data_IF_742905934075
#
_entry.id   IF_742905934075
#
_cell.length_a   1.000
_cell.length_b   1.000
_cell.length_c   1.000
_cell.angle_alpha   90.00
_cell.angle_beta   90.00
_cell.angle_gamma   90.00
#
_symmetry.space_group_name_H-M   'P 1'
#
loop_
_entity.id
_entity.type
_entity.pdbx_description
1 polymer ?
#
# COMPACT_ATOMS: atom_id res chain seq x y z
N UNK A 1 22.43 -85.93 29.48
CA UNK A 1 21.38 -85.05 29.75
C UNK A 1 20.95 -84.35 28.42
N UNK A 2 19.54 -84.87 27.90
CA UNK A 2 19.00 -84.14 27.92
C UNK A 2 18.04 -82.93 27.04
N UNK A 3 17.67 -82.33 26.16
CA UNK A 3 16.86 -83.16 25.32
C UNK A 3 15.98 -81.31 24.63
N UNK A 4 16.24 -81.56 23.46
CA UNK A 4 14.63 -81.22 23.08
C UNK A 4 14.16 -79.67 22.64
N UNK A 5 13.87 -78.75 22.09
CA UNK A 5 13.04 -78.49 20.79
C UNK A 5 11.75 -78.27 21.41
N UNK A 6 10.98 -77.12 20.75
CA UNK A 6 10.23 -76.88 19.64
C UNK A 6 8.72 -76.79 20.32
N UNK A 7 8.08 -75.45 19.79
CA UNK A 7 6.78 -75.60 19.34
C UNK A 7 5.80 -75.04 19.87
N UNK A 8 5.27 -74.09 19.48
CA UNK A 8 3.37 -73.77 19.41
C UNK A 8 2.82 -73.57 20.53
N UNK A 9 2.06 -72.61 20.95
CA UNK A 9 0.51 -72.43 20.22
C UNK A 9 -0.45 -71.11 20.95
N UNK A 10 -0.83 -70.43 19.46
CA UNK A 10 -1.52 -69.39 19.77
C UNK A 10 -2.63 -69.34 21.06
N UNK A 11 -3.56 -68.19 21.63
CA UNK A 11 -4.79 -67.85 21.42
C UNK A 11 -5.22 -67.12 22.72
N UNK A 12 -5.39 -65.29 22.17
CA UNK A 12 -5.94 -64.40 22.88
C UNK A 12 -6.63 -64.29 24.13
N UNK A 13 -6.67 -62.92 24.26
CA UNK A 13 -7.88 -62.11 24.82
C UNK A 13 -7.95 -62.26 26.33
N UNK A 14 -8.24 -61.33 27.35
CA UNK A 14 -8.41 -59.77 27.01
C UNK A 14 -8.53 -59.18 28.40
N UNK A 15 -8.01 -57.79 28.24
CA UNK A 15 -8.15 -56.41 29.16
C UNK A 15 -7.71 -56.38 30.42
N UNK A 16 -6.82 -55.82 30.87
CA UNK A 16 -5.94 -55.31 32.16
C UNK A 16 -5.92 -53.69 31.81
N UNK A 17 -6.95 -53.13 32.08
CA UNK A 17 -6.36 -51.42 32.29
C UNK A 17 -6.41 -51.05 34.17
N UNK A 18 -5.41 -50.70 34.34
CA UNK A 18 -4.74 -49.92 35.40
C UNK A 18 -6.12 -49.13 36.52
N UNK A 19 -5.92 -48.52 37.35
CA UNK A 19 -5.85 -48.01 38.55
C UNK A 19 -5.12 -46.51 38.51
N UNK A 20 -5.40 -45.83 39.50
CA UNK A 20 -5.55 -44.35 39.53
C UNK A 20 -4.22 -43.28 40.29
N UNK A 21 -3.98 -42.43 40.22
CA UNK A 21 -3.35 -41.35 40.64
C UNK A 21 -1.77 -41.21 40.55
N UNK A 22 -2.03 -39.72 39.62
CA UNK A 22 -0.77 -38.91 40.15
C UNK A 22 0.72 -39.23 39.74
N UNK A 23 1.37 -37.94 39.04
CA UNK A 23 2.26 -36.52 39.44
C UNK A 23 2.74 -36.31 38.10
N UNK A 24 3.06 -35.17 38.07
CA UNK A 24 4.00 -33.76 37.45
C UNK A 24 3.30 -33.29 35.99
N UNK A 25 4.48 -32.24 35.85
CA UNK A 25 4.26 -31.43 35.16
C UNK A 25 3.69 -31.82 33.42
N UNK A 26 2.77 -31.22 32.81
CA UNK A 26 2.73 -30.76 31.66
C UNK A 26 2.70 -29.50 31.66
N UNK A 27 3.76 -28.54 31.64
CA UNK A 27 3.85 -27.37 31.24
C UNK A 27 2.83 -27.50 29.58
N UNK A 28 2.50 -27.05 29.39
CA UNK A 28 1.76 -27.02 27.78
C UNK A 28 2.79 -26.62 27.11
N UNK A 29 3.13 -27.59 26.02
CA UNK A 29 3.49 -27.39 25.07
C UNK A 29 3.05 -26.20 24.21
N UNK A 30 3.86 -25.44 24.10
CA UNK A 30 3.30 -24.01 22.85
C UNK A 30 4.14 -25.17 21.82
N UNK A 31 3.42 -25.85 20.62
CA UNK A 31 4.44 -26.39 19.39
C UNK A 31 4.10 -25.00 18.98
N UNK A 32 5.88 -24.29 19.36
CA UNK A 32 5.64 -23.45 17.91
C UNK A 32 6.21 -24.47 16.93
N UNK A 33 5.40 -24.56 16.11
CA UNK A 33 5.29 -24.87 14.79
C UNK A 33 4.14 -24.74 13.63
N UNK A 34 3.32 -23.69 13.95
CA UNK A 34 2.37 -22.82 13.52
C UNK A 34 2.72 -21.65 13.19
N UNK A 35 3.77 -21.02 13.34
CA UNK A 35 4.12 -19.76 13.04
C UNK A 35 3.53 -19.52 12.06
N UNK A 36 2.61 -18.25 11.78
CA UNK A 36 1.82 -17.50 10.73
C UNK A 36 3.45 -16.49 9.92
N UNK A 37 3.20 -16.56 8.69
CA UNK A 37 4.49 -16.33 8.12
C UNK A 37 3.35 -15.18 7.14
N UNK A 38 3.41 -14.39 6.98
CA UNK A 38 3.00 -13.47 6.00
C UNK A 38 4.49 -12.66 5.48
N UNK A 39 3.49 -12.73 3.69
CA UNK A 39 4.57 -11.87 2.74
C UNK A 39 3.99 -10.93 2.73
N UNK A 40 4.41 -9.60 2.39
CA UNK A 40 3.53 -7.83 2.14
C UNK A 40 4.27 -7.46 1.05
N UNK A 41 3.55 -7.07 -0.12
CA UNK A 41 4.09 -6.21 -1.39
C UNK A 41 3.37 -4.71 -1.44
N UNK A 42 3.49 -3.90 -1.65
CA UNK A 42 2.75 -2.68 -1.89
C UNK A 42 3.03 -2.08 -3.40
N UNK A 43 2.27 -0.85 -3.81
CA UNK A 43 2.42 -0.19 -4.76
C UNK A 43 2.30 -0.96 -6.20
N UNK A 44 1.91 -1.46 -6.37
CA UNK A 44 1.85 -2.45 -7.61
C UNK A 44 1.39 -1.78 -9.32
N UNK A 45 0.05 -0.53 -9.08
CA UNK A 45 -0.24 0.28 -9.86
C UNK A 45 -0.53 -0.34 -11.47
N UNK A 46 -1.58 -1.35 -11.27
CA UNK A 46 -1.86 -2.05 -12.56
C UNK A 46 -2.72 -0.56 -13.29
N UNK A 47 -2.23 -0.42 -14.52
CA UNK A 47 -3.60 0.03 -15.57
C UNK A 47 -4.42 -0.11 -16.60
N UNK A 48 -4.69 0.33 -17.06
CA UNK A 48 -5.61 -0.31 -18.15
C UNK A 48 -5.01 -0.36 -19.77
N UNK A 49 -5.74 -0.79 -20.46
CA UNK A 49 -5.10 -1.09 -21.70
C UNK A 49 -4.58 0.07 -22.14
N UNK A 50 -5.50 1.15 -22.26
CA UNK A 50 -4.81 3.10 -22.73
C UNK A 50 -3.97 3.14 -22.41
N UNK A 51 -3.10 2.82 -20.83
CA UNK A 51 -2.02 3.15 -20.13
C UNK A 51 -1.07 2.34 -20.81
N UNK A 52 -0.93 1.14 -21.23
CA UNK A 52 -0.33 0.38 -21.94
C UNK A 52 0.49 0.95 -23.27
N UNK A 53 -0.89 0.90 -24.03
CA UNK A 53 -0.82 1.39 -25.51
C UNK A 53 -0.33 2.89 -25.48
N UNK A 54 -0.22 3.61 -24.22
CA UNK A 54 -0.27 4.96 -24.54
C UNK A 54 1.19 5.02 -23.93
N UNK A 55 1.54 4.51 -23.27
CA UNK A 55 3.10 4.39 -22.36
C UNK A 55 2.92 5.20 -21.20
N UNK A 56 1.85 5.10 -20.83
CA UNK A 56 1.93 5.92 -19.18
C UNK A 56 1.41 5.29 -18.04
N UNK A 57 1.48 4.13 -17.99
CA UNK A 57 1.47 2.95 -16.70
C UNK A 57 2.79 3.17 -16.22
N UNK A 58 2.44 2.93 -14.99
CA UNK A 58 3.58 2.44 -13.88
C UNK A 58 4.00 1.04 -13.86
N UNK A 59 3.74 -0.29 -14.48
CA UNK A 59 4.04 -1.19 -14.01
C UNK A 59 3.76 -1.80 -15.36
N UNK A 60 4.47 -0.97 -16.93
CA UNK A 60 4.02 -1.69 -17.89
C UNK A 60 5.33 -3.16 -18.37
N UNK A 61 5.98 -3.18 -17.60
CA UNK A 61 7.29 -4.37 -17.54
C UNK A 61 7.25 -4.93 -16.00
N UNK A 62 7.45 -4.26 -15.21
CA UNK A 62 7.74 -4.92 -13.59
C UNK A 62 6.56 -6.19 -13.79
N UNK A 63 5.10 -5.72 -14.51
CA UNK A 63 4.04 -6.99 -14.40
C UNK A 63 4.45 -8.33 -14.81
N UNK A 64 5.33 -8.34 -15.28
CA UNK A 64 5.90 -9.57 -15.82
C UNK A 64 6.73 -10.40 -15.02
N UNK A 65 8.08 -9.27 -14.10
CA UNK A 65 8.59 -9.76 -12.73
C UNK A 65 7.79 -9.80 -11.81
N UNK A 66 6.78 -9.07 -11.57
CA UNK A 66 5.71 -9.53 -10.55
C UNK A 66 4.55 -10.79 -10.72
N UNK A 67 4.67 -11.36 -11.98
CA UNK A 67 4.45 -12.72 -12.75
C UNK A 67 5.10 -13.83 -11.90
N UNK A 68 6.25 -13.58 -12.33
CA UNK A 68 7.94 -14.44 -11.78
C UNK A 68 7.54 -14.86 -10.41
N UNK A 69 7.70 -13.47 -9.74
CA UNK A 69 7.57 -13.70 -8.59
C UNK A 69 5.96 -14.48 -7.42
N UNK A 70 5.12 -14.51 -8.12
CA UNK A 70 3.71 -15.23 -7.56
C UNK A 70 3.94 -16.63 -8.03
N UNK A 71 4.88 -16.88 -9.32
CA UNK A 71 5.30 -17.98 -9.62
C UNK A 71 6.17 -18.63 -8.52
N UNK A 72 7.59 -17.71 -8.05
CA UNK A 72 7.98 -17.85 -6.65
C UNK A 72 7.57 -18.71 -5.59
N UNK A 73 6.90 -17.73 -5.33
CA UNK A 73 5.54 -17.94 -3.92
C UNK A 73 4.74 -19.25 -4.12
N UNK A 74 4.20 -19.34 -5.49
CA UNK A 74 3.75 -20.76 -5.52
C UNK A 74 4.47 -21.55 -5.53
N UNK A 75 5.55 -22.01 -5.88
CA UNK A 75 6.69 -22.71 -5.86
C UNK A 75 7.00 -22.88 -3.81
N UNK A 76 7.23 -22.01 -3.63
CA UNK A 76 7.55 -21.72 -2.43
C UNK A 76 6.34 -21.94 -1.10
N UNK A 77 5.09 -22.39 -1.35
CA UNK A 77 3.67 -22.38 -0.97
C UNK A 77 4.16 -23.27 0.03
N UNK A 78 4.77 -23.99 0.84
CA UNK A 78 4.75 -24.44 2.41
C UNK A 78 5.88 -23.46 3.31
N UNK A 79 6.11 -22.20 2.77
CA UNK A 79 7.21 -21.63 3.31
C UNK A 79 6.48 -20.06 3.99
N UNK A 80 5.00 -19.62 3.51
CA UNK A 80 4.08 -18.43 3.83
C UNK A 80 2.47 -18.97 4.11
N UNK A 81 2.03 -18.59 4.91
CA UNK A 81 0.69 -18.33 4.72
C UNK A 81 -0.23 -17.13 4.51
N UNK A 82 0.47 -16.22 3.72
CA UNK A 82 -1.18 -15.48 3.77
C UNK A 82 0.29 -14.38 3.18
N UNK A 83 -0.29 -14.19 1.91
CA UNK A 83 0.21 -12.86 1.04
C UNK A 83 -0.68 -11.31 1.25
N UNK A 84 -0.02 -10.32 1.30
CA UNK A 84 -0.99 -8.82 1.54
C UNK A 84 -0.41 -8.07 0.87
N UNK A 85 -1.38 -7.16 -0.04
CA UNK A 85 -1.03 -6.08 -0.85
C UNK A 85 -1.00 -5.25 -0.52
N UNK A 86 -0.55 -4.48 0.16
CA UNK A 86 -0.65 -3.11 1.51
C UNK A 86 -1.10 -1.62 0.67
N UNK A 87 -1.76 -1.82 -0.49
CA UNK A 87 -2.00 0.08 -1.03
C UNK A 87 -1.46 -0.58 -2.64
N UNK A 88 -2.65 0.51 -3.27
CA UNK A 88 -1.78 0.67 -4.80
C UNK A 88 -1.89 -0.06 -5.56
N UNK A 89 -3.34 -1.24 -5.49
CA UNK A 89 -2.93 -2.62 -5.85
C UNK A 89 -3.37 -2.14 -8.00
N UNK A 90 -4.15 -1.30 -8.10
CA UNK A 90 -4.30 -0.73 -9.24
C UNK A 90 -4.27 0.75 -9.42
N UNK A 91 -4.79 1.21 -10.50
CA UNK A 91 -4.29 2.81 -10.80
C UNK A 91 -5.26 3.32 -12.26
N UNK A 92 -6.06 4.24 -11.14
CA UNK A 92 -6.98 5.21 -11.18
C UNK A 92 -6.64 6.46 -11.67
N UNK A 93 -5.30 6.63 -11.26
CA UNK A 93 -4.78 8.34 -11.24
C UNK A 93 -3.88 8.53 -12.85
N UNK A 94 -3.10 7.60 -12.74
CA UNK A 94 -1.81 8.30 -13.52
C UNK A 94 -2.45 7.71 -15.33
N UNK A 95 -3.35 9.44 -15.62
CA UNK A 95 -4.27 9.71 -16.61
C UNK A 95 -3.57 10.83 -17.40
N UNK A 96 -3.34 10.97 -18.59
CA UNK A 96 -3.04 12.33 -19.36
C UNK A 96 -4.16 13.42 -18.42
N UNK A 97 -3.87 14.69 -18.93
CA UNK A 97 -4.73 15.89 -18.34
C UNK A 97 -5.60 16.48 -18.70
N UNK A 98 -5.76 15.80 -20.38
CA UNK A 98 -6.88 15.71 -21.16
C UNK A 98 -7.56 14.03 -21.70
N UNK A 99 -7.33 13.56 -20.93
CA UNK A 99 -8.38 12.11 -21.16
C UNK A 99 -9.06 12.11 -19.62
N UNK A 100 -9.96 11.42 -20.06
CA UNK A 100 -11.01 10.81 -18.88
C UNK A 100 -10.49 9.50 -18.13
N UNK A 101 -10.76 9.98 -16.52
CA UNK A 101 -9.61 9.07 -15.95
C UNK A 101 -11.00 7.46 -16.25
N UNK A 102 -12.05 7.50 -15.98
CA UNK A 102 -12.24 6.60 -16.24
C UNK A 102 -13.31 6.03 -17.03
N UNK A 103 -12.32 5.27 -18.32
CA UNK A 103 -13.02 5.85 -19.86
C UNK A 103 -12.46 3.78 -20.63
N UNK A 104 -13.24 3.61 -21.84
CA UNK A 104 -12.70 2.84 -23.08
C UNK A 104 -11.72 3.28 -23.35
N UNK A 105 -11.05 2.63 -24.51
CA UNK A 105 -9.74 2.58 -25.31
C UNK A 105 -10.11 3.51 -26.37
N UNK A 106 -11.27 4.29 -26.34
CA UNK A 106 -11.56 5.18 -27.09
C UNK A 106 -11.81 6.53 -26.50
N UNK A 107 -11.51 6.90 -25.24
CA UNK A 107 -11.44 7.66 -24.31
C UNK A 107 -13.44 7.96 -24.06
N UNK A 108 -14.00 7.23 -23.99
CA UNK A 108 -15.45 7.01 -23.83
C UNK A 108 -15.43 6.85 -22.08
N UNK A 109 -16.26 7.78 -21.29
CA UNK A 109 -16.69 7.55 -20.31
C UNK A 109 -17.41 6.34 -20.17
N UNK A 110 -16.78 5.08 -18.88
CA UNK A 110 -17.45 4.39 -18.37
C UNK A 110 -17.90 3.98 -16.90
N UNK A 111 -18.43 3.06 -16.14
CA UNK A 111 -18.70 2.85 -15.09
C UNK A 111 -17.33 2.39 -14.30
N UNK A 112 -17.27 2.99 -12.83
CA UNK A 112 -15.94 2.16 -12.22
C UNK A 112 -16.03 0.89 -12.91
N UNK A 113 -16.87 -0.08 -12.14
CA UNK A 113 -16.76 -1.23 -12.32
C UNK A 113 -16.58 -1.29 -14.04
N UNK A 114 -17.29 -1.24 -14.57
CA UNK A 114 -15.99 -1.83 -16.04
C UNK A 114 -14.84 -1.17 -15.93
N UNK A 115 -14.48 0.01 -15.81
CA UNK A 115 -12.83 0.72 -15.66
C UNK A 115 -12.47 -0.47 -14.87
N UNK A 116 -12.57 -1.09 -13.28
CA UNK A 116 -12.27 -2.18 -12.84
C UNK A 116 -11.63 -3.41 -14.01
N UNK A 117 -12.49 -3.62 -14.68
CA UNK A 117 -12.89 -5.00 -15.74
C UNK A 117 -12.09 -4.91 -16.61
N UNK A 118 -11.61 -3.63 -17.11
CA UNK A 118 -10.38 -3.64 -18.17
C UNK A 118 -9.25 -3.87 -17.45
N UNK A 119 -9.16 -3.15 -16.71
CA UNK A 119 -7.77 -3.16 -15.52
C UNK A 119 -7.20 -4.81 -15.25
N UNK A 120 -8.00 -5.29 -15.26
CA UNK A 120 -8.31 -6.90 -14.65
C UNK A 120 -7.92 -7.44 -16.13
N UNK A 121 -8.74 -7.52 -17.52
CA UNK A 121 -8.37 -7.79 -18.89
C UNK A 121 -6.82 -7.81 -19.14
N UNK A 122 -6.53 -6.32 -19.26
CA UNK A 122 -5.55 -5.56 -19.40
C UNK A 122 -4.33 -6.98 -19.01
N UNK A 123 -3.99 -7.23 -17.77
CA UNK A 123 -3.56 -7.73 -16.72
C UNK A 123 -3.91 -9.36 -16.44
N UNK A 124 -4.50 -9.62 -17.14
CA UNK A 124 -4.98 -11.11 -16.94
C UNK A 124 -4.16 -12.11 -16.63
N UNK A 125 -2.54 -11.99 -17.36
CA UNK A 125 -1.79 -12.95 -16.26
C UNK A 125 -1.29 -12.80 -14.74
N UNK A 126 -1.42 -11.89 -14.24
CA UNK A 126 -0.94 -11.30 -12.84
C UNK A 126 -2.68 -11.86 -12.07
N UNK A 127 -3.41 -11.39 -12.46
CA UNK A 127 -4.98 -12.08 -11.95
C UNK A 127 -4.94 -13.29 -12.42
N UNK A 128 -4.36 -14.22 -12.90
CA UNK A 128 -4.61 -15.23 -12.95
C UNK A 128 -3.42 -16.23 -11.79
N UNK A 129 -2.33 -15.64 -11.86
CA UNK A 129 -1.21 -16.09 -10.92
C UNK A 129 -1.95 -15.89 -9.16
N UNK A 130 -2.75 -14.74 -9.18
CA UNK A 130 -3.21 -14.60 -8.18
C UNK A 130 -4.28 -15.47 -7.74
N UNK A 131 -4.80 -16.03 -8.42
CA UNK A 131 -5.96 -17.46 -8.48
C UNK A 131 -5.51 -18.30 -8.14
N UNK A 132 -4.00 -18.79 -9.12
CA UNK A 132 -3.43 -19.74 -8.79
C UNK A 132 -2.91 -19.96 -7.33
N UNK A 133 -2.83 -18.69 -6.79
CA UNK A 133 -2.54 -18.94 -5.19
C UNK A 133 -3.43 -19.48 -4.33
N UNK A 134 -4.46 -18.87 -4.66
CA UNK A 134 -5.72 -19.03 -4.00
C UNK A 134 -6.72 -20.89 -4.28
N UNK A 135 -5.76 -20.97 -5.67
CA UNK A 135 -6.32 -22.30 -5.91
C UNK A 135 -5.88 -23.37 -5.09
N UNK A 136 -4.38 -22.84 -4.00
CA UNK A 136 -3.66 -24.05 -3.35
C UNK A 136 -3.97 -23.56 -2.10
N UNK A 137 -5.27 -23.15 -1.94
CA UNK A 137 -5.71 -22.45 -0.56
C UNK A 137 -4.71 -21.19 0.22
N UNK A 138 -4.14 -20.88 -0.49
CA UNK A 138 -3.23 -19.31 0.39
C UNK A 138 -4.27 -18.23 0.28
N UNK A 139 -4.26 -17.63 1.62
CA UNK A 139 -4.77 -16.24 1.79
C UNK A 139 -4.60 -15.10 1.45
N UNK A 140 -5.39 -14.75 0.28
CA UNK A 140 -5.11 -13.00 -0.15
C UNK A 140 -5.29 -12.18 0.12
N UNK A 141 -4.54 -11.04 1.10
CA UNK A 141 -5.80 -9.80 1.83
C UNK A 141 -5.26 -8.72 0.70
N UNK A 142 -5.95 -7.63 0.62
CA UNK A 142 -5.84 -6.31 -0.02
C UNK A 142 -6.17 -5.30 1.65
N UNK A 143 -5.34 -4.29 0.91
CA UNK A 143 -5.59 -3.03 1.43
C UNK A 143 -5.84 -2.16 0.23
N UNK A 144 -7.23 -1.22 0.73
CA UNK A 144 -6.54 -0.09 -0.28
C UNK A 144 -5.61 1.05 -0.28
N UNK A 145 -4.59 1.62 -1.05
CA UNK A 145 -4.11 2.47 -1.59
C UNK A 145 -5.10 4.26 -1.67
N UNK A 146 -4.29 4.70 -2.30
CA UNK A 146 -4.78 6.09 -2.75
C UNK A 146 -5.02 5.84 -4.62
N UNK A 147 -4.42 5.60 -5.15
CA UNK A 147 -4.28 4.79 -6.51
C UNK A 147 -5.53 4.24 -6.91
N UNK A 148 -6.17 3.58 -5.97
CA UNK A 148 -7.52 2.34 -6.02
C UNK A 148 -8.30 2.51 -4.79
N UNK A 149 -8.59 4.19 -4.52
CA UNK A 149 -9.46 4.42 -3.33
C UNK A 149 -11.15 4.25 -3.30
N UNK A 150 -11.31 4.56 -4.93
CA UNK A 150 -12.86 4.65 -5.49
C UNK A 150 -13.64 2.90 -5.77
N UNK A 151 -12.42 1.60 -5.80
CA UNK A 151 -12.97 0.78 -6.06
C UNK A 151 -13.76 0.00 -4.96
N UNK A 152 -14.81 -0.29 -5.18
CA UNK A 152 -15.50 -1.05 -4.24
C UNK A 152 -15.33 -2.59 -3.62
N UNK A 153 -16.03 -2.96 -2.93
CA UNK A 153 -16.12 -4.33 -2.25
C UNK A 153 -16.71 -5.17 -4.24
N UNK A 154 -17.70 -4.20 -4.41
CA UNK A 154 -18.82 -5.22 -5.66
C UNK A 154 -17.78 -5.28 -6.24
N UNK A 155 -17.26 -4.29 -6.95
CA UNK A 155 -16.05 -4.25 -8.32
C UNK A 155 -15.11 -5.33 -7.95
N UNK A 156 -14.39 -5.74 -6.93
CA UNK A 156 -13.64 -7.12 -6.48
C UNK A 156 -14.37 -8.36 -6.78
N UNK A 157 -15.68 -8.22 -5.95
CA UNK A 157 -16.36 -9.15 -5.89
C UNK A 157 -16.93 -9.74 -7.23
N UNK A 158 -17.01 -8.75 -8.11
CA UNK A 158 -17.40 -9.09 -9.44
C UNK A 158 -16.29 -9.90 -10.18
N UNK A 159 -15.27 -9.16 -10.26
CA UNK A 159 -14.21 -10.02 -11.35
C UNK A 159 -13.47 -10.80 -10.83
N UNK A 160 -13.16 -10.81 -9.03
CA UNK A 160 -12.39 -11.49 -8.36
C UNK A 160 -12.72 -11.92 -7.15
N UNK A 161 -14.33 -12.74 -7.49
CA UNK A 161 -14.91 -13.50 -6.44
C UNK A 161 -13.92 -14.24 -5.49
N UNK A 162 -13.91 -14.06 -4.52
CA UNK A 162 -13.18 -14.71 -3.46
C UNK A 162 -11.63 -15.00 -3.63
N UNK A 163 -10.79 -14.32 -4.01
CA UNK A 163 -9.48 -13.94 -4.58
C UNK A 163 -9.20 -13.47 -3.12
N UNK A 164 -9.52 -12.70 -2.86
CA UNK A 164 -8.99 -11.40 -1.91
C UNK A 164 -10.17 -11.16 -0.25
N UNK A 165 -9.52 -11.67 0.66
CA UNK A 165 -9.50 -10.35 1.87
C UNK A 165 -9.76 -9.33 1.60
N UNK A 166 -10.83 -8.35 1.84
CA UNK A 166 -10.56 -6.90 1.91
C UNK A 166 -10.77 -6.52 3.16
N UNK A 167 -9.29 -6.01 3.31
CA UNK A 167 -9.21 -5.56 4.75
C UNK A 167 -9.47 -3.66 4.72
N UNK A 168 -11.14 -3.55 4.14
CA UNK A 168 -11.71 -1.86 4.39
C UNK A 168 -12.26 -1.05 5.35
N UNK A 169 -11.50 -0.41 5.30
CA UNK A 169 -12.47 0.57 6.36
C UNK A 169 -13.97 1.45 6.12
N UNK A 170 -14.59 2.01 7.63
CA UNK A 170 -16.08 2.42 7.57
C UNK A 170 -15.38 3.78 6.26
N UNK A 171 -14.50 4.37 6.32
CA UNK A 171 -13.64 5.07 6.18
C UNK A 171 -13.49 5.15 4.53
N UNK A 172 -14.45 5.98 3.58
CA UNK A 172 -14.10 5.46 1.98
C UNK A 172 -12.99 5.65 1.87
N UNK A 173 -11.83 5.18 0.47
CA UNK A 173 -10.77 5.17 0.37
C UNK A 173 -9.76 4.74 1.23
N UNK A 174 -10.08 3.58 2.90
CA UNK A 174 -8.77 3.58 3.66
C UNK A 174 -9.21 2.16 3.67
N UNK A 175 -8.18 1.55 4.53
CA UNK A 175 -7.68 0.46 5.33
C UNK A 175 -6.89 -0.31 6.00
N UNK A 176 -7.27 -0.63 6.86
CA UNK A 176 -6.12 -1.59 7.36
C UNK A 176 -5.88 -3.24 7.63
N UNK A 177 -5.34 -3.80 8.28
CA UNK A 177 -5.26 -5.25 8.25
C UNK A 177 -4.34 -5.52 9.31
N UNK A 178 -5.29 -6.05 10.84
CA UNK A 178 -4.30 -6.15 11.91
C UNK A 178 -4.40 -8.10 12.09
N UNK A 179 -3.41 -9.01 11.79
CA UNK A 179 -3.39 -9.89 11.87
C UNK A 179 -3.42 -10.51 13.32
N UNK A 180 -2.40 -10.15 14.76
CA UNK A 180 -2.29 -9.70 15.75
C UNK A 180 -2.28 -8.31 16.05
N UNK A 181 -2.52 -8.06 17.41
CA UNK A 181 -2.33 -6.77 18.15
C UNK A 181 -1.29 -6.42 18.00
N UNK A 182 -0.27 -6.97 17.81
CA UNK A 182 1.38 -6.41 17.75
C UNK A 182 1.73 -6.23 16.50
N UNK A 183 0.74 -6.44 15.07
CA UNK A 183 0.50 -6.22 13.63
C UNK A 183 -0.09 -5.07 13.04
N UNK A 184 0.23 -3.91 12.77
CA UNK A 184 -0.37 -3.05 12.06
C UNK A 184 -0.17 -2.93 10.56
N UNK A 185 -0.95 -3.22 9.49
CA UNK A 185 -0.27 -2.51 7.75
C UNK A 185 -1.65 -1.59 7.68
N UNK A 186 -0.88 -0.81 7.29
CA UNK A 186 -1.88 0.28 6.49
C UNK A 186 -0.83 0.93 4.83
N UNK A 187 -1.41 1.38 4.27
CA UNK A 187 -0.63 2.11 2.92
C UNK A 187 0.20 3.37 3.46
N UNK A 188 -0.75 4.05 3.98
CA UNK A 188 -0.19 4.85 4.56
C UNK A 188 -0.51 6.64 4.37
N UNK A 189 -1.30 6.56 2.90
CA UNK A 189 -2.25 7.80 1.96
C UNK A 189 -2.55 8.44 3.61
N UNK A 190 -3.35 7.86 4.37
CA UNK A 190 -4.16 9.00 5.44
C UNK A 190 -3.27 10.10 6.07
N UNK A 191 -2.41 10.17 5.57
CA UNK A 191 -1.63 10.78 6.68
C UNK A 191 -0.62 11.93 5.58
N UNK A 192 -0.55 11.74 4.15
CA UNK A 192 -0.61 12.73 3.04
C UNK A 192 -1.59 13.57 3.02
N UNK A 193 -1.35 14.89 2.80
CA UNK A 193 -2.42 15.96 2.73
C UNK A 193 -2.75 15.52 1.03
N UNK A 194 -1.93 15.74 0.08
CA UNK A 194 -2.35 15.03 -1.33
C UNK A 194 -3.03 13.72 -1.46
N UNK A 195 -2.99 13.33 -0.72
CA UNK A 195 -3.45 11.13 -0.69
C UNK A 195 -4.29 10.88 0.04
N UNK A 196 -4.27 11.47 1.14
CA UNK A 196 -5.62 11.24 1.89
C UNK A 196 -6.91 11.40 0.99
N UNK A 197 -8.02 10.64 2.07
CA UNK A 197 -9.34 10.93 1.72
C UNK A 197 -10.08 12.17 1.54
N UNK A 198 -10.31 13.34 0.73
CA UNK A 198 -10.94 14.46 1.36
C UNK A 198 -12.40 14.73 0.42
N UNK A 199 -13.23 15.23 1.39
CA UNK A 199 -14.39 14.97 1.49
C UNK A 199 -15.33 16.25 1.04
N UNK A 200 -15.14 16.40 -0.19
CA UNK A 200 -15.86 16.78 -0.97
C UNK A 200 -16.96 17.96 -0.56
N UNK A 201 -16.96 19.31 -1.02
CA UNK A 201 -17.97 20.28 -0.25
C UNK A 201 -18.62 21.51 -1.67
N UNK A 202 -19.77 21.12 -1.99
CA UNK A 202 -20.22 21.64 -3.50
C UNK A 202 -20.39 23.37 -3.01
N UNK A 203 -19.83 24.02 -4.04
CA UNK A 203 -19.13 25.51 -3.83
C UNK A 203 -18.28 25.88 -2.59
N UNK A 204 -17.97 25.27 -1.83
CA UNK A 204 -17.13 25.08 -1.11
C UNK A 204 -15.22 25.14 -2.06
N UNK A 205 -15.32 24.02 -2.21
CA UNK A 205 -13.58 23.53 -2.61
C UNK A 205 -13.51 22.91 -4.42
N UNK A 206 -14.83 23.14 -5.17
CA UNK A 206 -15.34 23.08 -6.42
C UNK A 206 -15.03 21.66 -6.69
N UNK A 207 -15.09 20.49 -5.72
CA UNK A 207 -14.78 19.43 -5.82
C UNK A 207 -16.71 18.54 -5.26
N UNK A 208 -17.45 18.02 -6.07
CA UNK A 208 -18.93 17.40 -5.52
C UNK A 208 -18.53 16.67 -4.13
N UNK A 209 -20.01 17.22 -3.60
CA UNK A 209 -20.25 16.61 -2.03
C UNK A 209 -20.14 15.17 -2.65
N UNK A 210 -19.36 14.60 -1.09
CA UNK A 210 -19.03 13.03 -1.03
C UNK A 210 -18.11 12.34 -2.06
N UNK A 211 -17.47 13.33 -2.96
CA UNK A 211 -16.45 12.74 -3.66
C UNK A 211 -15.42 12.57 -2.50
N UNK A 212 -14.21 11.60 -2.59
CA UNK A 212 -12.87 11.19 -1.62
C UNK A 212 -12.04 11.64 -2.56
N UNK A 213 -11.53 12.10 -3.50
CA UNK A 213 -10.52 12.74 -4.31
C UNK A 213 -9.35 13.99 -3.42
N UNK A 214 -8.40 13.70 -3.44
CA UNK A 214 -7.86 14.74 -3.26
C UNK A 214 -6.89 15.38 -4.14
N UNK A 215 -6.18 16.52 -3.80
CA UNK A 215 -4.98 17.16 -4.81
C UNK A 215 -4.43 16.44 -5.43
N UNK A 216 -3.29 15.31 -4.97
CA UNK A 216 -2.84 14.31 -5.16
C UNK A 216 -3.08 13.94 -6.71
N UNK A 217 -4.48 13.42 -7.41
CA UNK A 217 -4.87 13.01 -8.35
C UNK A 217 -4.70 14.04 -9.21
N UNK A 218 -4.77 14.93 -8.78
CA UNK A 218 -4.34 15.87 -10.01
C UNK A 218 -2.63 16.45 -10.32
N UNK A 219 -2.27 16.35 -9.53
CA UNK A 219 -0.37 16.16 -9.22
C UNK A 219 -0.26 15.44 -10.37
N UNK A 220 -0.88 13.93 -10.03
CA UNK A 220 -0.49 12.46 -10.77
C UNK A 220 -0.71 13.05 -12.47
N UNK A 221 -2.05 13.44 -12.38
CA UNK A 221 -2.73 13.79 -14.01
C UNK A 221 -1.46 14.83 -14.85
N UNK A 222 -1.24 15.82 -13.97
CA UNK A 222 -0.51 16.85 -14.42
C UNK A 222 1.46 16.51 -14.60
N UNK A 223 1.84 14.97 -13.70
CA UNK A 223 3.22 14.46 -14.26
C UNK A 223 2.58 13.65 -15.22
N UNK A 224 1.92 13.02 -15.14
CA UNK A 224 1.76 11.98 -16.27
C UNK A 224 1.82 12.64 -17.83
N UNK A 225 1.00 14.11 -18.32
CA UNK A 225 0.94 15.19 -19.33
C UNK A 225 2.57 15.31 -19.68
N UNK A 226 3.49 15.87 -18.72
CA UNK A 226 4.95 16.33 -18.89
C UNK A 226 6.00 14.85 -19.25
N UNK A 227 5.52 13.94 -19.61
CA UNK A 227 6.28 12.97 -19.97
C UNK A 227 6.53 11.93 -18.84
N UNK A 228 6.05 11.95 -17.28
CA UNK A 228 6.29 11.14 -16.02
C UNK A 228 7.39 10.62 -15.79
N UNK A 229 8.22 11.57 -15.78
CA UNK A 229 9.41 11.72 -14.73
C UNK A 229 8.99 12.62 -13.78
N UNK A 230 10.38 11.66 -12.66
CA UNK A 230 10.19 12.24 -11.29
C UNK A 230 11.03 13.56 -11.17
N UNK A 231 9.98 14.79 -11.85
CA UNK A 231 10.41 15.95 -12.24
C UNK A 231 10.05 16.81 -10.15
N UNK A 232 9.18 15.79 -9.30
CA UNK A 232 9.77 16.82 -8.11
C UNK A 232 11.38 16.88 -8.39
N UNK A 233 12.23 18.10 -8.32
CA UNK A 233 12.83 18.56 -8.14
C UNK A 233 13.75 17.97 -7.25
N UNK A 234 14.75 16.88 -6.77
CA UNK A 234 15.07 15.99 -5.58
C UNK A 234 15.19 17.24 -4.55
N UNK A 235 14.80 17.85 -3.75
CA UNK A 235 14.70 18.69 -2.86
C UNK A 235 15.98 18.11 -2.20
N UNK A 236 17.19 18.83 -1.37
CA UNK A 236 17.87 18.77 -0.67
C UNK A 236 17.01 18.73 0.79
N UNK A 237 17.88 17.70 1.49
CA UNK A 237 17.72 17.71 3.02
C UNK A 237 17.62 19.17 3.58
N UNK A 238 18.55 20.04 3.15
CA UNK A 238 18.19 21.40 3.97
C UNK A 238 16.95 21.89 3.01
N UNK A 239 16.83 21.93 2.27
CA UNK A 239 15.00 22.82 1.75
C UNK A 239 14.38 22.08 2.29
N UNK A 240 14.20 20.92 2.35
CA UNK A 240 13.16 19.81 3.20
C UNK A 240 13.23 20.63 4.94
N UNK A 241 14.15 20.46 5.59
CA UNK A 241 14.77 21.45 6.93
C UNK A 241 14.04 22.60 6.74
N UNK A 242 14.34 23.14 5.82
CA UNK A 242 13.81 24.69 6.17
C UNK A 242 12.23 24.88 5.68
N UNK A 243 11.65 23.97 5.07
CA UNK A 243 10.11 23.86 5.25
C UNK A 243 9.62 23.12 5.99
N UNK A 244 10.21 22.39 6.95
CA UNK A 244 9.63 22.34 8.05
C UNK A 244 9.31 22.49 9.21
N UNK A 245 10.57 24.00 9.05
CA UNK A 245 10.89 24.86 10.34
C UNK A 245 9.83 25.19 9.76
N UNK A 246 8.65 26.11 8.80
CA UNK A 246 7.65 26.98 8.53
C UNK A 246 6.61 26.19 9.80
N UNK A 247 6.63 25.52 9.97
CA UNK A 247 5.22 24.90 10.78
C UNK A 247 4.08 24.81 10.25
N UNK A 248 2.94 25.23 10.41
CA UNK A 248 1.53 25.46 9.90
C UNK A 248 1.78 26.93 9.58
N UNK A 249 2.85 28.10 9.77
CA UNK A 249 3.28 29.02 9.16
C UNK A 249 3.23 29.04 7.78
N UNK A 250 2.73 29.12 6.45
CA UNK A 250 1.25 29.65 6.24
C UNK A 250 0.97 28.89 5.36
N UNK A 251 0.04 27.80 5.48
CA UNK A 251 -0.93 26.67 4.26
C UNK A 251 -0.67 27.36 2.92
N UNK A 252 -0.76 28.34 2.96
CA UNK A 252 -0.67 29.62 1.47
C UNK A 252 0.56 29.31 0.82
N UNK A 253 1.66 29.48 1.89
CA UNK A 253 2.98 29.57 1.48
C UNK A 253 3.90 27.65 0.96
N UNK A 254 3.09 26.81 1.69
CA UNK A 254 3.18 25.55 1.45
C UNK A 254 2.42 25.05 0.63
N UNK A 255 1.43 25.58 0.13
CA UNK A 255 0.16 25.74 -1.10
C UNK A 255 0.80 26.26 -2.23
N UNK A 256 1.43 27.40 -1.93
CA UNK A 256 2.10 28.44 -2.94
C UNK A 256 3.28 27.69 -3.56
N UNK A 257 4.29 27.19 -2.78
CA UNK A 257 4.93 26.39 -3.37
C UNK A 257 4.36 24.94 -4.34
N UNK A 258 3.59 24.01 -4.13
CA UNK A 258 2.74 23.08 -4.45
C UNK A 258 2.56 23.47 -5.70
N UNK A 259 1.96 24.74 -5.70
CA UNK A 259 1.27 25.31 -7.06
C UNK A 259 2.57 25.81 -8.08
N UNK A 260 3.72 25.93 -7.32
CA UNK A 260 4.86 26.33 -7.72
C UNK A 260 5.11 25.04 -9.05
N UNK A 261 5.56 23.57 -8.13
CA UNK A 261 6.18 22.86 -8.31
C UNK A 261 4.73 22.16 -9.72
N UNK A 262 3.40 22.19 -9.52
CA UNK A 262 2.11 22.18 -10.17
C UNK A 262 2.56 22.73 -11.78
N UNK A 263 3.45 24.24 -11.59
CA UNK A 263 3.44 24.92 -12.20
C UNK A 263 4.74 24.63 -13.27
N UNK A 264 5.79 24.26 -12.70
CA UNK A 264 6.84 24.04 -13.27
C UNK A 264 6.64 22.48 -14.06
N UNK A 265 5.55 21.72 -13.63
CA UNK A 265 5.48 20.34 -14.28
C UNK A 265 4.43 20.54 -15.18
N UNK A 266 3.39 21.77 -15.52
CA UNK A 266 2.86 21.61 -16.61
C UNK A 266 3.03 23.00 -17.06
N UNK A 267 4.19 23.76 -17.25
CA UNK A 267 4.68 24.94 -18.04
C UNK A 267 4.89 24.61 -19.39
N UNK A 268 5.42 23.06 -19.81
CA UNK A 268 5.31 22.43 -21.04
C UNK A 268 3.41 22.68 -21.72
N UNK A 269 2.69 22.84 -20.73
CA UNK A 269 1.56 22.18 -21.01
C UNK A 269 0.17 23.34 -21.10
N UNK A 270 0.73 24.59 -19.85
CA UNK A 270 -0.14 25.71 -19.97
C UNK A 270 -0.38 26.53 -21.03
N UNK A 271 0.62 26.40 -21.83
CA UNK A 271 0.89 27.17 -23.50
C UNK A 271 -0.68 27.03 -24.38
N UNK A 272 -0.95 25.54 -24.55
CA UNK A 272 -1.86 25.24 -24.77
C UNK A 272 -3.28 24.78 -24.27
N UNK A 273 -3.61 25.36 -23.37
CA UNK A 273 -5.01 25.38 -22.67
C UNK A 273 -5.79 24.31 -22.35
N UNK A 274 -4.89 23.06 -22.33
CA UNK A 274 -5.69 21.77 -22.13
C UNK A 274 -7.00 21.78 -20.89
N UNK A 275 -8.05 21.13 -21.04
CA UNK A 275 -8.72 21.54 -20.24
C UNK A 275 -8.34 20.15 -19.53
N UNK A 276 -8.29 20.39 -17.79
CA UNK A 276 -8.02 18.85 -16.41
C UNK A 276 -9.36 18.30 -17.09
N UNK A 277 -9.75 17.33 -17.41
CA UNK A 277 -10.23 16.24 -17.80
C UNK A 277 -10.48 14.95 -16.61
N UNK A 278 -11.35 14.99 -15.89
CA UNK A 278 -11.29 14.04 -14.67
C UNK A 278 -11.55 13.20 -14.89
N UNK A 279 -13.88 12.67 -14.58
CA UNK A 279 -14.48 11.53 -15.29
C UNK A 279 -14.04 10.40 -14.18
N UNK A 280 -14.32 10.84 -12.98
CA UNK A 280 -13.19 9.91 -11.14
C UNK A 280 -14.35 10.62 -10.71
N UNK A 281 -15.54 9.77 -9.79
CA UNK A 281 -15.97 9.84 -8.16
C UNK A 281 -16.79 11.27 -8.79
N UNK A 282 -17.62 11.59 -9.39
CA UNK A 282 -18.97 12.38 -9.70
C UNK A 282 -17.95 13.82 -10.44
N UNK A 283 -16.76 13.99 -9.98
CA UNK A 283 -15.65 15.08 -11.20
C UNK A 283 -16.27 14.90 -12.30
N UNK A 284 -17.23 15.04 -13.20
CA UNK A 284 -17.74 14.77 -14.11
C UNK A 284 -17.28 16.36 -15.23
N UNK A 285 -16.80 17.03 -14.50
CA UNK A 285 -16.77 18.51 -15.48
C UNK A 285 -14.95 18.65 -15.78
N UNK A 286 -14.74 19.55 -17.20
CA UNK A 286 -13.66 20.08 -17.48
C UNK A 286 -13.38 21.32 -16.24
N UNK A 287 -11.88 21.15 -15.69
CA UNK A 287 -11.47 22.70 -14.99
C UNK A 287 -10.46 22.91 -15.58
N UNK A 288 -10.43 24.07 -15.14
CA UNK A 288 -9.25 25.27 -15.89
C UNK A 288 -7.75 24.87 -14.81
N UNK A 289 -6.64 25.34 -15.94
CA UNK A 289 -5.22 25.53 -15.01
C UNK A 289 -5.46 26.76 -14.00
N UNK A 290 -6.31 28.05 -13.76
CA UNK A 290 -6.60 28.43 -13.25
C UNK A 290 -6.97 27.71 -12.03
N UNK A 291 -8.40 27.05 -12.01
CA UNK A 291 -8.70 26.47 -10.64
C UNK A 291 -7.24 25.69 -9.74
N UNK A 292 -5.93 25.65 -10.46
CA UNK A 292 -4.69 25.28 -9.59
C UNK A 292 -3.89 25.81 -9.60
N UNK A 293 -3.36 26.70 -10.39
CA UNK A 293 -1.96 27.28 -10.52
C UNK A 293 -1.95 28.71 -9.66
N UNK A 294 -2.99 29.71 -8.65
CA UNK A 294 -2.57 30.56 -8.36
C UNK A 294 -2.45 30.75 -7.03
N UNK A 295 -2.77 32.00 -6.04
CA UNK A 295 -3.03 32.52 -4.85
C UNK A 295 -4.62 32.47 -4.67
N UNK A 296 -5.43 31.96 -5.90
CA UNK A 296 -6.70 32.35 -5.59
C UNK A 296 -6.98 30.58 -6.06
N UNK A 297 -5.90 29.45 -5.95
CA UNK A 297 -6.94 27.95 -6.33
C UNK A 297 -8.34 27.62 -5.41
N UNK A 298 -9.59 27.67 -6.75
CA UNK A 298 -10.75 27.57 -5.87
C UNK A 298 -10.57 26.29 -5.43
N UNK A 299 -9.95 24.97 -5.78
CA UNK A 299 -9.95 23.49 -5.34
C UNK A 299 -9.51 23.37 -3.87
N UNK A 300 -10.10 22.70 -2.99
CA UNK A 300 -9.42 22.15 -2.21
C UNK A 300 -9.10 24.04 -1.05
N UNK A 301 -9.44 24.62 -1.13
CA UNK A 301 -9.69 25.85 -0.23
C UNK A 301 -10.21 25.55 1.15
N UNK A 302 -10.81 24.35 1.23
CA UNK A 302 -11.31 24.47 2.67
C UNK A 302 -10.57 23.68 3.83
N UNK A 303 -9.34 23.29 2.97
CA UNK A 303 -7.68 22.97 3.65
C UNK A 303 -7.12 23.94 4.78
N UNK A 304 -7.10 25.00 3.76
CA UNK A 304 -6.76 26.35 4.90
C UNK A 304 -7.83 26.93 5.96
N UNK A 305 -7.05 26.78 7.23
CA UNK A 305 -8.02 27.96 8.15
C UNK A 305 -8.37 27.44 8.91
N UNK A 306 -8.48 26.11 9.68
CA UNK A 306 -9.06 25.46 11.30
C UNK A 306 -10.46 25.82 10.77
N UNK A 307 -11.38 25.89 10.23
CA UNK A 307 -12.65 25.36 9.73
C UNK A 307 -12.62 24.05 10.03
N UNK A 308 -14.54 24.08 9.52
CA UNK A 308 -14.59 21.90 9.89
C UNK A 308 -14.03 21.17 8.78
N UNK A 309 -13.34 21.51 7.99
CA UNK A 309 -12.51 20.88 7.07
C UNK A 309 -11.04 21.21 7.22
N UNK A 310 -9.87 21.19 7.52
CA UNK A 310 -8.92 21.60 7.82
C UNK A 310 -8.20 20.04 7.87
N UNK A 311 -7.11 20.16 7.92
CA UNK A 311 -6.23 19.14 7.80
C UNK A 311 -6.48 18.29 9.31
N UNK A 312 -6.29 18.94 10.27
CA UNK A 312 -6.57 18.12 11.88
C UNK A 312 -8.16 17.68 11.61
N UNK A 313 -9.45 18.23 11.10
CA UNK A 313 -10.34 17.77 10.53
C UNK A 313 -10.72 16.21 10.21
N UNK A 314 -9.74 16.94 8.59
CA UNK A 314 -9.71 15.20 7.69
C UNK A 314 -9.06 14.07 8.72
N UNK A 315 -7.77 14.64 8.89
CA UNK A 315 -7.40 13.33 9.83
C UNK A 315 -8.09 12.46 11.01
N UNK A 316 -8.54 13.35 11.35
CA UNK A 316 -9.97 12.98 12.40
C UNK A 316 -11.23 12.19 11.69
N UNK A 317 -11.56 12.69 10.89
CA UNK A 317 -12.61 12.17 9.87
C UNK A 317 -12.05 10.79 9.36
N UNK A 318 -10.89 10.97 9.12
CA UNK A 318 -9.95 9.40 8.36
C UNK A 318 -9.43 8.89 9.71
N UNK A 319 -9.46 9.05 11.10
CA UNK A 319 -9.60 7.88 11.87
C UNK A 319 -7.98 7.81 11.92
N UNK A 320 -7.42 9.03 12.06
CA UNK A 320 -5.17 8.92 12.07
C UNK A 320 -5.05 9.04 13.14
N UNK A 321 -4.48 7.95 13.19
CA UNK A 321 -3.74 7.68 14.80
C UNK A 321 -3.31 9.06 15.54
N UNK A 322 -2.37 10.02 14.71
CA UNK A 322 -1.47 11.36 14.87
C UNK A 322 -2.27 12.05 13.93
N UNK A 323 -1.89 13.39 14.44
CA UNK A 323 -2.20 14.57 13.54
C UNK A 323 -0.85 14.81 13.26
N UNK A 324 -0.24 15.09 11.90
CA UNK A 324 0.81 15.76 11.86
C UNK A 324 0.46 16.74 11.71
N UNK A 325 1.77 18.14 11.62
CA UNK A 325 1.28 19.42 11.12
C UNK A 325 1.22 19.25 9.66
N UNK A 326 0.58 20.45 9.09
CA UNK A 326 0.28 20.71 7.29
C UNK A 326 1.89 20.68 6.81
N UNK A 327 2.95 21.21 7.47
CA UNK A 327 4.36 21.26 7.18
C UNK A 327 4.44 19.70 6.47
N UNK A 328 4.59 18.70 7.98
CA UNK A 328 4.69 17.50 7.93
C UNK A 328 3.90 16.81 6.76
N UNK A 329 2.56 17.04 6.69
CA UNK A 329 1.89 16.23 5.48
C UNK A 329 2.42 16.41 4.51
N UNK A 330 2.51 17.77 4.11
CA UNK A 330 2.87 18.32 2.53
C UNK A 330 4.21 17.60 2.15
N UNK A 331 5.38 17.75 3.11
CA UNK A 331 6.57 16.98 2.88
C UNK A 331 6.55 15.27 2.43
N UNK A 332 5.31 14.93 3.73
CA UNK A 332 5.29 13.54 2.89
C UNK A 332 5.02 12.76 1.80
N UNK A 333 4.13 14.09 0.94
CA UNK A 333 4.16 13.36 0.04
C UNK A 333 4.84 13.91 -1.25
N UNK A 334 5.83 14.45 -1.28
CA UNK A 334 7.24 14.94 -1.48
C UNK A 334 8.25 14.31 -1.46
N UNK A 335 8.37 13.83 -0.29
CA UNK A 335 9.30 12.99 0.37
C UNK A 335 9.18 11.99 1.06
N UNK A 336 10.21 10.64 -0.03
CA UNK A 336 10.00 9.59 1.27
C UNK A 336 10.47 9.23 2.20
N UNK A 337 11.52 10.37 2.82
CA UNK A 337 11.92 10.37 4.11
C UNK A 337 10.70 10.95 5.23
N UNK A 338 10.00 11.81 4.84
CA UNK A 338 9.04 12.17 5.55
C UNK A 338 7.95 11.58 5.55
N UNK A 339 7.62 10.95 5.15
CA UNK A 339 6.32 9.42 4.55
C UNK A 339 6.87 8.70 5.73
N UNK A 340 8.26 8.41 5.50
CA UNK A 340 8.66 7.27 6.65
C UNK A 340 8.60 7.90 8.36
N UNK A 341 9.20 9.26 8.48
CA UNK A 341 8.85 9.73 9.29
C UNK A 341 7.83 9.74 10.18
N UNK A 342 6.73 10.07 9.27
CA UNK A 342 5.68 9.86 9.91
C UNK A 342 4.98 8.56 10.47
N UNK A 343 5.10 7.12 9.53
CA UNK A 343 5.12 6.03 9.62
C UNK A 343 5.40 5.98 11.14
N UNK A 344 6.59 6.09 11.46
CA UNK A 344 7.75 6.18 12.87
C UNK A 344 6.65 6.71 13.73
N UNK A 345 5.97 7.45 13.68
CA UNK A 345 5.23 8.75 15.00
C UNK A 345 4.27 7.96 14.75
N UNK A 346 3.52 7.70 13.74
CA UNK A 346 2.25 6.52 14.25
C UNK A 346 2.68 5.39 15.00
N UNK A 347 3.65 4.56 14.43
CA UNK A 347 3.92 3.41 14.90
C UNK A 347 4.17 3.76 16.78
N UNK A 348 5.15 4.95 17.14
CA UNK A 348 5.17 5.19 18.51
C UNK A 348 3.98 5.49 19.14
N UNK A 349 3.00 5.60 18.23
CA UNK A 349 1.47 5.89 19.25
C UNK A 349 0.67 4.79 19.17
N UNK A 350 1.03 3.96 18.53
CA UNK A 350 -0.08 2.97 18.01
C UNK A 350 0.06 1.86 19.57
N UNK A 351 -0.91 0.77 19.61
CA UNK A 351 -0.61 -0.31 20.38
C UNK A 351 -0.02 -1.64 19.66
N UNK A 352 0.44 -1.08 18.30
CA UNK A 352 0.90 -1.99 17.77
C UNK A 352 2.97 -1.89 17.99
N UNK A 353 3.57 -3.10 17.69
CA UNK A 353 4.95 -3.48 17.72
C UNK A 353 5.49 -3.43 16.46
N UNK A 354 4.55 -3.67 15.85
CA UNK A 354 5.59 -3.67 13.97
C UNK A 354 4.60 -3.68 13.10
N UNK A 355 4.75 -1.98 12.86
CA UNK A 355 4.11 -1.46 11.47
C UNK A 355 4.78 -1.50 9.96
N UNK A 356 3.64 -2.27 9.28
CA UNK A 356 4.10 -2.36 7.85
C UNK A 356 3.04 -1.38 7.31
N UNK A 357 4.27 -0.56 5.75
CA UNK A 357 4.03 0.52 5.33
C UNK A 357 4.06 0.69 3.54
N UNK A 358 3.61 1.14 3.06
CA UNK A 358 3.53 1.39 1.57
C UNK A 358 4.09 2.57 1.14
N UNK A 359 3.08 3.48 0.45
CA UNK A 359 3.03 4.25 -0.34
C UNK A 359 4.60 5.81 -0.77
N UNK A 360 5.73 5.38 -0.08
CA UNK A 360 6.61 5.92 -0.07
C UNK A 360 7.53 5.54 -1.21
N UNK A 361 7.41 4.24 -1.70
CA UNK A 361 7.86 2.73 -2.62
C UNK A 361 9.57 2.92 -2.74
N UNK A 362 9.82 3.46 -1.03
CA UNK A 362 11.11 3.58 -0.83
C UNK A 362 11.36 1.68 0.42
N UNK A 363 11.85 0.49 -0.17
CA UNK A 363 12.13 0.04 0.91
C UNK A 363 12.91 0.02 2.01
N UNK A 364 12.10 -0.08 3.30
CA UNK A 364 13.14 0.26 4.38
C UNK A 364 12.61 -0.53 5.49
N UNK A 365 14.11 -1.08 6.50
CA UNK A 365 13.26 -1.38 8.32
C UNK A 365 13.87 -0.67 9.11
N UNK A 366 13.21 0.15 9.89
CA UNK A 366 13.52 0.75 11.27
C UNK A 366 13.05 0.33 12.52
N UNK A 367 13.87 0.43 13.64
CA UNK A 367 13.93 0.35 14.96
C UNK A 367 13.75 1.56 15.75
N UNK A 368 12.18 1.36 16.75
CA UNK A 368 12.03 2.98 17.12
C UNK A 368 11.69 2.43 18.38
N UNK A 369 11.97 3.53 19.61
CA UNK A 369 11.40 3.18 20.95
C UNK A 369 10.27 3.95 21.22
N UNK A 370 8.94 3.27 21.36
CA UNK A 370 7.82 4.00 21.82
C UNK A 370 7.62 4.96 23.04
N UNK A 371 6.64 5.10 23.53
CA UNK A 371 6.68 6.15 24.56
C UNK A 371 6.61 5.40 25.88
N UNK A 372 6.77 4.41 25.81
CA UNK A 372 6.72 3.25 27.03
C UNK A 372 7.98 2.76 27.14
N UNK A 373 9.02 2.87 26.29
CA UNK A 373 10.48 2.21 26.23
C UNK A 373 10.64 1.07 25.64
N UNK A 374 9.75 0.62 24.85
CA UNK A 374 9.68 -0.42 24.16
C UNK A 374 9.79 -0.55 22.68
N UNK A 375 11.24 -1.24 22.45
CA UNK A 375 11.33 -1.60 21.16
C UNK A 375 10.24 -1.69 20.00
N UNK A 376 10.03 -1.12 19.33
CA UNK A 376 9.05 -1.41 17.40
C UNK A 376 9.46 -1.22 16.40
N UNK A 377 9.04 -2.12 15.76
CA UNK A 377 9.83 -2.19 14.27
C UNK A 377 9.00 -1.66 13.09
N UNK A 378 9.45 -0.40 12.33
CA UNK A 378 8.75 -0.19 11.23
C UNK A 378 9.28 -0.64 9.86
N UNK A 379 8.55 -0.98 9.05
CA UNK A 379 8.90 -1.46 7.61
C UNK A 379 8.30 -0.58 6.58
N UNK A 380 9.03 -0.07 5.77
CA UNK A 380 8.06 0.29 4.20
C UNK A 380 8.70 -1.23 3.05
N UNK A 381 7.47 -1.46 2.44
CA UNK A 381 7.87 -2.86 1.86
C UNK A 381 8.30 -2.05 0.22
N UNK A 382 8.69 -1.05 0.12
CA UNK A 382 8.65 -0.57 -1.18
C UNK A 382 7.59 -1.04 -2.43
N UNK A 383 7.93 -0.88 -3.48
CA UNK A 383 6.73 -1.15 -4.85
C UNK A 383 7.53 -1.87 -5.73
N UNK A 384 6.12 -2.19 -6.34
CA UNK A 384 6.32 -3.04 -7.84
C UNK A 384 6.45 -2.34 -9.11
N UNK A 385 6.43 -0.83 -9.42
CA UNK A 385 6.91 -0.13 -10.45
C UNK A 385 7.80 -0.54 -11.34
N UNK A 386 7.53 0.23 -12.50
CA UNK A 386 9.03 0.32 -13.91
C UNK A 386 9.79 0.66 -13.15
N UNK A 387 11.39 0.06 -12.95
CA UNK A 387 12.29 1.11 -12.47
C UNK A 387 12.90 2.92 -13.03
N UNK A 388 12.01 2.85 -14.38
CA UNK A 388 11.89 4.49 -14.72
C UNK A 388 10.92 5.34 -14.58
N UNK A 389 10.45 4.69 -13.00
CA UNK A 389 9.10 5.63 -12.69
C UNK A 389 9.40 5.66 -10.86
N UNK A 390 10.78 5.24 -10.33
CA UNK A 390 11.18 5.55 -8.99
C UNK A 390 12.31 6.22 -9.10
N UNK A 391 12.86 7.13 -8.13
CA UNK A 391 14.58 8.09 -8.14
C UNK A 391 15.34 6.74 -7.90
N UNK A 392 15.27 5.83 -7.47
CA UNK A 392 16.15 4.20 -7.32
C UNK A 392 15.50 2.88 -7.65
N UNK A 393 16.10 2.76 -8.89
CA UNK A 393 16.11 1.36 -9.47
C UNK A 393 15.73 0.27 -8.68
N UNK A 394 16.84 0.04 -6.75
CA UNK A 394 16.87 -0.75 -6.02
C UNK A 394 15.53 -0.77 -5.28
N UNK A 395 14.61 0.10 -5.21
CA UNK A 395 13.51 0.63 -4.31
C UNK A 395 12.30 -0.48 -5.14
N UNK A 396 12.45 -0.99 -5.84
CA UNK A 396 11.37 -2.03 -7.36
C UNK A 396 11.54 -2.95 -6.66
N UNK A 397 10.53 -4.57 -7.18
CA UNK A 397 10.48 -5.99 -6.75
C UNK A 397 10.95 -6.26 -5.17
N UNK A 398 10.29 -5.38 -4.43
CA UNK A 398 10.66 -5.51 -2.93
C UNK A 398 9.45 -6.50 -2.53
N UNK A 399 9.79 -6.96 -1.34
CA UNK A 399 8.59 -7.60 -0.32
C UNK A 399 9.26 -7.41 1.04
N UNK A 400 8.53 -7.42 1.95
CA UNK A 400 8.63 -7.86 3.26
C UNK A 400 7.67 -8.99 3.72
N UNK A 401 8.69 -9.65 4.62
CA UNK A 401 8.27 -10.79 5.52
C UNK A 401 8.23 -10.39 6.94
N UNK A 402 6.82 -10.63 7.53
CA UNK A 402 6.54 -10.81 8.96
C UNK A 402 6.61 -11.99 9.40
N UNK A 403 7.18 -12.79 10.19
CA UNK A 403 7.09 -14.26 10.75
C UNK A 403 7.01 -14.33 12.46
N UNK A 404 6.21 -14.81 12.98
CA UNK A 404 6.44 -15.41 14.18
C UNK A 404 7.13 -15.91 14.60
N UNK A 405 9.08 -16.31 15.04
CA UNK A 405 9.46 -17.00 15.16
C UNK A 405 9.57 -17.86 16.12
N UNK A 406 9.01 -17.19 17.74
CA UNK A 406 8.82 -18.07 18.69
C UNK A 406 7.37 -17.43 19.47
N UNK A 407 6.56 -18.13 20.73
CA UNK A 407 5.66 -17.71 21.28
C UNK A 407 5.61 -16.31 21.48
N UNK A 408 6.94 -15.16 21.49
CA UNK A 408 6.81 -13.74 21.52
C UNK A 408 8.13 -13.05 21.36
N UNK A 409 8.47 -13.71 19.61
CA UNK A 409 9.28 -12.96 18.83
C UNK A 409 9.05 -13.10 17.63
N UNK A 410 9.22 -11.49 17.06
CA UNK A 410 8.93 -12.08 15.64
C UNK A 410 10.00 -10.95 14.31
N UNK A 411 10.02 -11.96 13.77
CA UNK A 411 11.25 -11.51 12.85
C UNK A 411 10.83 -10.57 11.90
N UNK A 412 10.95 -9.81 11.31
CA UNK A 412 10.66 -9.08 9.89
C UNK A 412 11.81 -8.47 9.45
N UNK A 413 12.06 -9.03 7.82
CA UNK A 413 13.17 -9.27 6.73
C UNK A 413 12.20 -8.56 5.82
N UNK A 414 12.89 -7.93 4.88
CA UNK A 414 13.16 -7.05 3.77
C UNK A 414 13.42 -7.67 2.97
N UNK A 415 13.14 -8.13 1.24
CA UNK A 415 14.16 -8.48 0.63
C UNK A 415 13.65 -7.95 -0.86
N UNK A 416 14.61 -8.03 -1.53
CA UNK A 416 14.60 -7.68 -3.53
C UNK A 416 14.32 -9.19 -4.18
N UNK A 417 13.42 -9.50 -4.94
CA UNK A 417 13.27 -10.86 -5.70
C UNK A 417 13.72 -9.98 -7.33
N UNK A 418 14.78 -10.88 -8.04
CA UNK A 418 15.52 -10.80 -9.31
C UNK A 418 15.26 -11.75 -10.05
N UNK A 419 15.53 -11.32 -11.39
CA UNK A 419 15.56 -12.43 -12.10
C UNK A 419 16.81 -12.75 -13.19
N UNK A 420 17.78 -13.56 -13.02
CA UNK A 420 19.03 -13.46 -13.52
C UNK A 420 19.46 -14.36 -13.80
N UNK A 421 19.85 -14.85 -15.38
CA UNK A 421 20.25 -16.00 -16.08
C UNK A 421 18.97 -16.86 -16.23
N UNK A 422 17.57 -16.44 -16.13
CA UNK A 422 16.52 -17.08 -16.08
C UNK A 422 15.93 -18.07 -14.44
N UNK A 423 16.65 -17.42 -13.68
CA UNK A 423 16.73 -18.23 -12.11
C UNK A 423 16.03 -17.24 -11.73
N UNK A 424 15.01 -17.41 -10.54
CA UNK A 424 14.50 -16.72 -9.45
C UNK A 424 15.92 -16.65 -8.20
N UNK A 425 15.85 -15.19 -8.16
CA UNK A 425 16.47 -14.35 -6.75
C UNK A 425 15.93 -13.77 -6.19
N UNK A 426 16.01 -13.88 -4.49
CA UNK A 426 15.80 -13.82 -3.39
C UNK A 426 17.02 -13.22 -2.46
N UNK A 427 17.21 -11.83 -2.77
CA UNK A 427 18.10 -10.94 -1.94
C UNK A 427 18.10 -10.53 -1.35
N UNK A 428 18.25 -10.85 0.32
CA UNK A 428 18.53 -10.35 1.55
C UNK A 428 18.54 -8.93 1.61
N UNK A 429 17.77 -8.10 2.17
CA UNK A 429 18.06 -6.44 2.13
C UNK A 429 18.52 -6.18 3.59
N UNK A 430 17.23 -6.49 4.05
CA UNK A 430 17.73 -5.73 5.86
C UNK A 430 16.91 -6.95 6.66
N UNK A 431 16.95 -6.96 7.77
CA UNK A 431 16.31 -7.42 9.13
C UNK A 431 16.53 -7.37 10.48
N UNK A 432 15.27 -7.10 10.82
CA UNK A 432 15.26 -7.56 12.41
C UNK A 432 14.60 -8.27 13.34
N UNK A 433 14.60 -8.15 14.89
CA UNK A 433 13.68 -9.17 15.08
C UNK A 433 13.21 -8.20 16.89
N UNK A 434 12.23 -8.64 17.16
CA UNK A 434 11.65 -7.95 18.36
C UNK A 434 10.89 -8.91 19.27
N UNK A 435 10.92 -8.70 20.57
CA UNK A 435 9.99 -9.55 21.94
C UNK A 435 9.46 -9.04 21.69
N UNK A 436 8.41 -9.39 21.82
CA UNK A 436 6.93 -8.93 22.69
C UNK A 436 6.91 -9.24 24.27
N UNK A 437 6.78 -8.40 24.86
CA UNK A 437 6.59 -8.68 26.56
C UNK A 437 5.40 -8.81 27.30
#
# INVERSE_FOLDING_TARGET
MKKVSSFILITFMLCGMFCPSCTNDDAQKINVTDSKVYVVISDIHLGDQRSLTNNYSWNATMKDTLCLFLDYLKQHSNEWDELIVNGDFIDEWVVPIGKPTIADENDNPITEKEFFGKVVSANQNVFDKFRELTGLGKKLTYIPGNHDMNTTEEDFNTYLTGVFNQARESCSGLGHYSPTSHIFMEHGHRYDIFNAPYKGKDGIDGIPSGSIIPSGFFTTKFNTSSGGGSTAGSFTDEELQGYEALGDATYNTLWGMMANIIDQIATPLSHEQIPVVTNIDGMIKPYTWDAFATNNCTLFNGIVDGQTNGWSARCNYNGAVIVPSVAQSVLSGISEKYCDIIGLDVLKKSTARILVWGHSHAPIIKSVTDDSGKKCLYLNVGCWVDTKKVANASNTSSFGIVRLKSANEYVVSLHRFKVQDGQSIVEDVQKDSIKID
#
